data_IF_229085443161
#
_entry.id   IF_229085443161
#
_cell.length_a   1.000
_cell.length_b   1.000
_cell.length_c   1.000
_cell.angle_alpha   90.00
_cell.angle_beta   90.00
_cell.angle_gamma   90.00
#
_symmetry.space_group_name_H-M   'P 1'
#
loop_
_entity.id
_entity.type
_entity.pdbx_description
1 polymer ?
#
# COMPACT_ATOMS: atom_id res chain seq x y z
N UNK A 1 -4.42 -5.23 -3.35
CA UNK A 1 -3.30 -4.44 -3.46
C UNK A 1 -3.43 -3.64 -4.47
N UNK A 2 -3.87 -2.17 -4.01
CA UNK A 2 -3.30 -1.59 -2.76
C UNK A 2 -2.52 0.05 -3.01
N UNK A 3 -3.26 0.97 -2.97
CA UNK A 3 -3.00 1.97 -3.69
C UNK A 3 -1.61 2.75 -2.66
N UNK A 4 -0.65 2.75 -3.84
CA UNK A 4 0.26 3.59 -3.16
C UNK A 4 0.11 5.36 -3.67
N UNK A 5 -0.39 5.66 -2.25
CA UNK A 5 0.01 6.36 -1.13
C UNK A 5 0.60 8.03 -1.92
N UNK A 6 -0.57 9.04 -1.72
CA UNK A 6 0.00 10.26 -2.03
C UNK A 6 0.55 10.98 -0.59
N UNK A 7 1.77 10.03 -0.17
CA UNK A 7 2.72 10.41 1.00
C UNK A 7 4.44 10.90 -0.21
N UNK A 8 4.36 11.99 -0.14
CA UNK A 8 5.91 12.61 -0.03
C UNK A 8 6.17 13.88 -1.01
N UNK A 9 4.39 14.82 -1.12
CA UNK A 9 4.80 16.05 -1.04
C UNK A 9 5.30 16.71 0.24
N UNK A 10 6.89 16.24 0.56
CA UNK A 10 7.52 17.12 1.23
C UNK A 10 7.36 18.32 1.58
N UNK A 11 7.01 18.80 2.26
CA UNK A 11 6.82 20.53 3.20
C UNK A 11 8.29 21.06 3.71
N UNK A 12 9.08 21.62 2.69
CA UNK A 12 10.35 21.71 3.23
C UNK A 12 10.31 23.09 4.51
N UNK A 13 11.11 23.37 5.59
CA UNK A 13 10.70 24.56 6.38
C UNK A 13 10.67 26.22 6.14
N UNK A 14 9.97 26.54 6.90
CA UNK A 14 9.65 28.13 6.29
C UNK A 14 10.51 29.30 6.07
N UNK A 15 12.25 29.31 5.56
CA UNK A 15 12.66 30.12 5.61
C UNK A 15 13.13 30.09 3.88
N UNK A 16 12.38 29.49 2.79
CA UNK A 16 12.70 29.35 1.83
C UNK A 16 11.44 29.08 0.89
N UNK A 17 11.38 30.03 0.04
CA UNK A 17 9.91 29.80 -0.67
C UNK A 17 9.73 28.37 -1.32
N UNK A 18 8.57 28.07 -0.46
CA UNK A 18 7.69 26.82 -0.60
C UNK A 18 8.01 26.19 -1.78
N UNK A 19 9.30 25.26 -1.59
CA UNK A 19 9.52 24.33 -3.23
C UNK A 19 8.78 23.04 -3.16
N UNK A 20 8.06 22.77 -4.80
CA UNK A 20 6.91 22.01 -4.84
C UNK A 20 8.27 20.83 -5.27
N UNK A 21 8.11 19.50 -5.10
CA UNK A 21 8.85 18.74 -5.50
C UNK A 21 8.24 17.76 -6.53
N UNK A 22 8.36 17.42 -7.86
CA UNK A 22 7.15 17.48 -9.08
C UNK A 22 8.04 15.93 -9.17
N UNK A 23 7.26 14.66 -9.16
CA UNK A 23 7.28 13.58 -9.90
C UNK A 23 6.71 13.43 -10.68
N UNK A 24 6.93 12.48 -11.60
CA UNK A 24 6.30 11.64 -13.00
C UNK A 24 4.72 11.77 -13.39
N UNK A 25 4.39 12.20 -11.57
CA UNK A 25 2.65 11.93 -11.96
C UNK A 25 1.84 13.31 -12.72
N UNK A 26 2.71 14.42 -11.78
CA UNK A 26 2.50 15.98 -11.92
C UNK A 26 2.50 16.52 -12.98
N UNK A 27 3.57 16.54 -13.76
CA UNK A 27 3.86 16.76 -15.21
C UNK A 27 2.75 16.31 -16.50
N UNK A 28 1.96 15.42 -16.21
CA UNK A 28 1.09 15.02 -16.94
C UNK A 28 -0.27 15.70 -17.70
N UNK A 29 -0.21 17.13 -16.89
CA UNK A 29 -1.75 17.54 -17.22
C UNK A 29 -0.86 19.16 -17.35
N UNK A 30 -1.01 19.49 -19.31
CA UNK A 30 -0.09 21.07 -19.29
C UNK A 30 -1.10 21.99 -18.66
N UNK A 31 -3.06 21.86 -18.20
CA UNK A 31 -3.39 22.92 -17.61
C UNK A 31 -2.91 23.28 -16.24
N UNK A 32 -2.53 22.12 -15.38
CA UNK A 32 -2.40 21.42 -14.11
C UNK A 32 -0.85 22.47 -13.58
N UNK A 33 -0.04 22.09 -14.67
CA UNK A 33 1.22 22.90 -14.81
C UNK A 33 1.39 24.33 -15.15
N UNK A 34 0.22 24.73 -15.80
CA UNK A 34 0.24 26.25 -16.23
C UNK A 34 -0.09 27.35 -14.94
N UNK A 35 -1.33 26.39 -14.71
CA UNK A 35 -1.88 27.05 -12.71
C UNK A 35 -1.51 27.04 -12.02
N UNK A 36 -0.23 25.98 -11.79
CA UNK A 36 0.79 26.06 -11.06
C UNK A 36 2.01 27.27 -11.18
N UNK A 37 2.12 27.27 -12.01
CA UNK A 37 3.00 28.34 -12.79
C UNK A 37 2.69 29.87 -12.12
N UNK A 38 1.64 30.12 -12.43
CA UNK A 38 0.68 31.07 -12.40
C UNK A 38 0.71 31.34 -11.18
N UNK A 39 0.51 30.47 -9.74
CA UNK A 39 0.85 30.63 -8.58
C UNK A 39 1.74 31.22 -7.42
N UNK A 40 2.80 31.57 -8.57
CA UNK A 40 4.00 32.27 -7.88
C UNK A 40 4.78 31.00 -6.89
N UNK A 41 4.24 29.55 -7.30
CA UNK A 41 5.14 29.06 -6.13
C UNK A 41 6.57 28.39 -6.99
N UNK A 42 7.47 28.68 -6.87
CA UNK A 42 8.32 27.78 -7.11
C UNK A 42 8.49 26.31 -7.12
N UNK A 43 8.56 25.71 -7.78
CA UNK A 43 8.49 24.32 -7.96
C UNK A 43 10.60 23.49 -8.81
N UNK A 44 11.18 22.70 -8.26
CA UNK A 44 11.82 21.93 -8.94
C UNK A 44 12.01 20.44 -9.36
N UNK A 45 12.14 19.94 -10.48
CA UNK A 45 11.69 18.74 -10.62
C UNK A 45 12.88 17.71 -10.05
N UNK A 46 12.61 16.67 -9.64
CA UNK A 46 13.18 15.62 -8.87
C UNK A 46 14.82 15.67 -9.62
N UNK A 47 14.11 14.85 -10.99
CA UNK A 47 15.07 14.68 -11.72
C UNK A 47 16.14 15.29 -12.78
N UNK A 48 14.85 16.65 -12.62
CA UNK A 48 15.70 17.94 -13.33
C UNK A 48 15.81 19.08 -12.53
N UNK A 49 16.97 18.84 -11.91
CA UNK A 49 16.35 20.42 -10.98
C UNK A 49 16.79 21.57 -11.57
N UNK A 50 17.73 21.91 -13.13
CA UNK A 50 17.69 22.95 -13.59
C UNK A 50 16.72 23.42 -14.56
N UNK A 51 15.72 22.75 -14.56
CA UNK A 51 14.55 23.04 -15.22
C UNK A 51 14.09 24.61 -15.54
N UNK A 52 14.14 25.20 -17.02
CA UNK A 52 13.37 26.48 -16.77
C UNK A 52 11.62 26.39 -16.82
N UNK A 53 11.32 26.94 -16.57
CA UNK A 53 9.79 27.01 -16.98
C UNK A 53 8.90 27.06 -18.30
N UNK A 54 10.07 27.46 -19.26
CA UNK A 54 9.84 27.28 -20.55
C UNK A 54 9.66 25.91 -20.39
N UNK A 55 10.94 25.16 -20.56
CA UNK A 55 11.14 23.61 -20.83
C UNK A 55 10.07 23.06 -20.17
N UNK A 56 9.61 23.37 -18.74
CA UNK A 56 8.59 22.50 -18.13
C UNK A 56 7.24 22.10 -18.68
N UNK A 57 6.94 23.78 -19.21
CA UNK A 57 5.72 23.58 -19.65
C UNK A 57 6.16 22.54 -21.52
N UNK A 58 6.95 23.14 -22.42
CA UNK A 58 7.29 22.40 -23.72
C UNK A 58 6.83 20.35 -23.06
N UNK A 59 7.85 20.21 -22.07
CA UNK A 59 7.88 18.70 -21.29
C UNK A 59 6.68 18.52 -21.27
N UNK A 60 5.83 19.28 -20.20
CA UNK A 60 4.56 19.23 -20.26
C UNK A 60 3.33 18.56 -21.07
N UNK A 61 3.78 19.78 -22.51
CA UNK A 61 3.05 19.81 -23.53
C UNK A 61 3.67 18.27 -24.52
N UNK A 62 4.48 17.86 -24.91
CA UNK A 62 4.71 16.66 -25.31
C UNK A 62 4.44 15.44 -24.53
N UNK A 63 4.06 15.26 -23.27
CA UNK A 63 4.21 14.01 -22.52
C UNK A 63 2.63 13.91 -22.50
N UNK A 64 1.88 15.19 -23.16
CA UNK A 64 0.26 15.21 -22.93
C UNK A 64 0.08 14.68 -24.50
N UNK A 65 0.43 15.09 -25.18
CA UNK A 65 0.48 14.47 -26.61
C UNK A 65 1.27 13.27 -27.35
N UNK A 66 2.00 12.43 -26.50
CA UNK A 66 2.62 11.50 -26.42
C UNK A 66 1.57 10.40 -25.50
N UNK A 67 0.71 10.97 -24.64
CA UNK A 67 -0.46 10.19 -23.73
C UNK A 67 -1.05 9.89 -24.84
N UNK A 68 -1.94 11.41 -25.60
CA UNK A 68 -2.76 11.07 -26.49
C UNK A 68 -2.35 10.26 -27.38
N UNK A 69 -1.60 10.26 -27.99
CA UNK A 69 -1.11 8.98 -29.28
C UNK A 69 -1.22 7.73 -28.49
N UNK A 70 -0.56 7.72 -27.69
CA UNK A 70 -0.57 6.18 -26.95
C UNK A 70 -2.35 5.67 -26.76
N UNK A 71 -3.03 6.45 -26.27
CA UNK A 71 -4.80 6.31 -26.06
C UNK A 71 -5.38 5.80 -27.30
N UNK A 72 -5.14 7.21 -28.59
CA UNK A 72 -5.30 6.84 -29.67
C UNK A 72 -5.18 5.23 -30.71
N UNK A 73 -3.84 4.97 -30.45
CA UNK A 73 -3.50 3.46 -31.40
C UNK A 73 -4.10 2.37 -29.91
N UNK A 74 -3.78 3.04 -28.92
CA UNK A 74 -4.45 1.65 -27.79
C UNK A 74 -6.32 1.10 -28.64
N UNK A 75 -6.88 2.63 -28.51
CA UNK A 75 -8.77 2.86 -28.80
C UNK A 75 -8.23 2.02 -30.10
N UNK A 76 -7.41 2.37 -31.53
CA UNK A 76 -7.41 1.85 -32.58
C UNK A 76 -7.30 0.43 -32.77
N UNK A 77 -6.41 -0.36 -31.83
CA UNK A 77 -5.87 -1.46 -31.82
C UNK A 77 -7.34 -2.15 -31.11
N UNK A 78 -7.64 -1.89 -30.50
CA UNK A 78 -9.02 -3.00 -29.79
C UNK A 78 -10.21 -2.71 -30.34
N UNK A 79 -10.66 -1.23 -31.28
CA UNK A 79 -11.57 -1.65 -32.66
C UNK A 79 -11.28 -2.55 -33.24
N UNK A 80 -10.24 -2.55 -33.53
CA UNK A 80 -9.72 -3.38 -35.26
C UNK A 80 -10.01 -4.92 -34.19
N UNK A 81 -9.42 -5.39 -33.30
CA UNK A 81 -9.61 -6.54 -32.19
C UNK A 81 -11.06 -6.63 -32.32
N UNK A 82 -11.73 -5.83 -31.45
CA UNK A 82 -13.52 -6.11 -32.03
C UNK A 82 -14.02 -6.43 -33.54
N UNK A 83 -13.75 -5.67 -33.98
CA UNK A 83 -13.92 -6.02 -35.46
C UNK A 83 -13.66 -7.50 -35.93
N UNK A 84 -12.84 -7.95 -35.68
CA UNK A 84 -12.58 -9.23 -36.02
C UNK A 84 -12.92 -10.01 -34.79
N UNK A 85 -14.20 -9.80 -34.16
CA UNK A 85 -14.95 -10.23 -33.21
C UNK A 85 -14.25 -11.12 -32.07
N UNK A 86 -12.68 -10.21 -31.13
CA UNK A 86 -12.31 -10.62 -30.45
C UNK A 86 -13.43 -9.83 -29.30
N UNK A 87 -13.65 -10.49 -28.53
CA UNK A 87 -14.38 -10.49 -27.09
C UNK A 87 -13.79 -9.58 -25.86
N UNK A 88 -14.04 -8.27 -26.22
CA UNK A 88 -13.17 -7.36 -25.17
C UNK A 88 -14.23 -7.26 -24.03
N UNK A 89 -12.99 -7.08 -23.12
CA UNK A 89 -13.09 -6.93 -21.59
C UNK A 89 -13.01 -8.38 -20.48
N UNK A 90 -12.41 -8.46 -19.46
CA UNK A 90 -12.15 -9.27 -18.30
C UNK A 90 -13.55 -10.13 -17.89
N UNK A 91 -13.55 -11.40 -17.60
CA UNK A 91 -14.56 -12.08 -16.78
C UNK A 91 -14.86 -11.06 -15.54
N UNK A 92 -15.80 -10.05 -15.70
CA UNK A 92 -16.74 -9.77 -14.87
C UNK A 92 -17.59 -10.22 -13.81
N UNK A 93 -17.29 -11.37 -14.40
CA UNK A 93 -17.97 -12.73 -13.21
C UNK A 93 -19.36 -12.25 -12.30
N UNK A 94 -19.26 -13.05 -11.27
CA UNK A 94 -19.74 -12.93 -9.94
C UNK A 94 -18.92 -12.13 -8.99
N UNK A 95 -17.88 -11.40 -9.43
CA UNK A 95 -16.49 -10.48 -8.31
C UNK A 95 -17.18 -10.87 -6.71
N UNK A 96 -18.33 -10.06 -6.44
CA UNK A 96 -18.85 -10.38 -4.84
C UNK A 96 -18.59 -12.06 -4.43
N UNK A 97 -18.92 -12.82 -5.20
CA UNK A 97 -19.20 -14.40 -4.74
C UNK A 97 -17.96 -14.72 -4.68
N UNK A 98 -16.64 -14.47 -5.83
CA UNK A 98 -15.72 -14.66 -5.77
C UNK A 98 -14.85 -14.40 -4.75
N UNK A 99 -15.37 -13.04 -3.85
CA UNK A 99 -14.65 -12.45 -2.96
C UNK A 99 -15.13 -13.15 -2.02
N UNK A 100 -16.38 -13.66 -1.59
CA UNK A 100 -16.82 -14.05 -0.55
C UNK A 100 -16.07 -15.59 -0.47
N UNK A 101 -15.89 -16.14 -1.19
CA UNK A 101 -14.91 -17.71 -1.48
C UNK A 101 -13.46 -17.42 -0.46
N UNK A 102 -12.63 -16.24 -1.68
CA UNK A 102 -11.90 -15.56 -1.04
C UNK A 102 -11.40 -15.64 0.57
N UNK A 103 -12.56 -14.74 1.05
CA UNK A 103 -12.25 -14.35 2.51
C UNK A 103 -12.54 -15.50 3.43
N UNK A 104 -13.97 -16.27 2.99
CA UNK A 104 -13.82 -17.65 3.65
C UNK A 104 -12.84 -18.36 3.80
N UNK A 105 -11.89 -18.66 2.74
CA UNK A 105 -10.70 -19.57 2.76
C UNK A 105 -9.86 -18.80 3.56
N UNK A 106 -9.57 -17.72 3.10
CA UNK A 106 -8.20 -16.83 3.85
C UNK A 106 -8.93 -17.01 5.59
N UNK A 107 -10.08 -16.78 5.72
CA UNK A 107 -10.45 -17.23 7.34
C UNK A 107 -10.07 -18.48 8.17
N UNK A 108 -10.40 -19.25 7.37
CA UNK A 108 -9.79 -21.20 7.65
C UNK A 108 -8.20 -21.34 7.28
N UNK A 109 -7.82 -20.97 6.76
CA UNK A 109 -6.23 -20.86 6.73
C UNK A 109 -6.07 -19.74 8.08
N UNK A 110 -6.58 -18.70 8.08
CA UNK A 110 -5.80 -17.65 9.71
C UNK A 110 -5.90 -18.51 10.80
N UNK A 111 -7.51 -18.88 10.48
CA UNK A 111 -7.96 -19.95 11.91
C UNK A 111 -7.17 -21.22 12.21
N UNK A 112 -6.69 -22.17 11.50
CA UNK A 112 -5.81 -23.18 11.00
C UNK A 112 -4.11 -22.42 11.34
N UNK A 113 -3.58 -21.60 11.47
CA UNK A 113 -2.41 -21.12 11.22
C UNK A 113 -2.62 -20.44 13.15
N UNK A 114 -3.67 -19.99 13.46
CA UNK A 114 -3.87 -20.04 14.67
C UNK A 114 -3.69 -20.76 15.51
N UNK A 115 -4.43 -21.98 15.52
CA UNK A 115 -4.78 -22.91 16.05
C UNK A 115 -3.13 -23.61 16.61
N UNK A 116 -2.42 -23.86 15.18
CA UNK A 116 -1.34 -24.42 15.34
C UNK A 116 -0.21 -23.88 16.26
N UNK A 117 -0.21 -22.58 15.99
CA UNK A 117 0.53 -21.78 16.68
C UNK A 117 0.46 -21.60 18.29
N UNK A 118 -1.06 -21.88 18.43
CA UNK A 118 -1.63 -21.64 20.14
C UNK A 118 -0.90 -23.30 20.37
N UNK A 119 -1.11 -24.11 19.81
CA UNK A 119 -0.38 -25.39 19.89
C UNK A 119 0.91 -25.52 20.44
N UNK A 120 2.05 -24.71 19.81
CA UNK A 120 3.44 -24.82 20.26
C UNK A 120 3.43 -23.94 20.87
N UNK A 121 2.57 -22.59 21.67
CA UNK A 121 3.06 -22.34 22.42
C UNK A 121 2.38 -22.36 23.87
N UNK A 122 1.56 -23.17 23.75
CA UNK A 122 0.70 -24.02 25.30
C UNK A 122 1.64 -24.33 25.98
N UNK A 123 2.32 -25.62 25.86
CA UNK A 123 3.77 -25.95 26.33
C UNK A 123 4.30 -24.95 27.38
N UNK A 124 4.98 -24.04 26.34
CA UNK A 124 6.00 -23.05 27.02
C UNK A 124 5.14 -21.82 28.24
N UNK A 125 3.89 -21.81 27.76
CA UNK A 125 3.13 -21.38 28.59
C UNK A 125 2.93 -21.94 29.65
N UNK A 126 2.89 -23.34 29.69
CA UNK A 126 2.47 -23.79 30.88
C UNK A 126 4.07 -24.10 32.13
N UNK A 127 4.86 -24.19 31.16
CA UNK A 127 6.26 -24.18 31.74
C UNK A 127 6.21 -22.79 32.92
N UNK A 128 6.44 -21.34 31.91
CA UNK A 128 5.93 -20.66 32.40
C UNK A 128 4.89 -20.68 34.00
N UNK A 129 3.75 -20.60 33.88
CA UNK A 129 3.29 -21.31 35.31
C UNK A 129 3.71 -21.98 36.35
N UNK A 130 4.58 -23.04 35.99
CA UNK A 130 4.95 -23.27 36.94
C UNK A 130 6.56 -22.90 37.34
N UNK A 131 6.90 -21.79 36.50
CA UNK A 131 7.70 -20.82 37.08
C UNK A 131 7.45 -20.12 37.77
N UNK A 132 5.94 -19.63 38.16
CA UNK A 132 5.47 -18.86 39.58
C UNK A 132 4.69 -17.63 38.75
N UNK A 133 4.30 -17.77 37.46
CA UNK A 133 3.57 -16.82 37.00
C UNK A 133 2.00 -16.59 37.24
N UNK A 134 1.20 -15.97 37.90
CA UNK A 134 0.49 -15.96 38.30
C UNK A 134 -1.07 -15.37 37.25
N UNK A 135 -0.16 -14.68 36.57
CA UNK A 135 -1.25 -13.30 36.01
C UNK A 135 -1.19 -13.63 34.34
N UNK A 136 -2.18 -13.55 33.35
CA UNK A 136 -1.77 -13.41 31.99
C UNK A 136 -0.64 -12.42 31.74
N UNK A 137 -0.36 -10.64 32.30
CA UNK A 137 0.62 -10.50 32.44
C UNK A 137 1.44 -10.82 32.18
N UNK A 138 2.04 -11.47 33.82
CA UNK A 138 3.74 -12.11 33.94
C UNK A 138 3.94 -12.87 32.92
N UNK A 139 2.65 -14.33 32.44
CA UNK A 139 3.17 -15.10 31.94
C UNK A 139 3.54 -14.19 29.87
N UNK A 140 2.62 -12.92 29.63
CA UNK A 140 2.61 -12.10 28.40
C UNK A 140 4.71 -11.89 28.85
N UNK A 141 5.09 -11.03 29.96
CA UNK A 141 5.90 -10.50 30.21
C UNK A 141 6.94 -11.34 30.15
N UNK A 142 7.14 -13.13 30.65
CA UNK A 142 8.05 -14.13 30.74
C UNK A 142 8.06 -14.02 28.93
N UNK A 143 6.71 -14.58 28.13
CA UNK A 143 7.17 -14.86 26.75
C UNK A 143 8.24 -14.07 26.05
N UNK A 144 8.01 -12.28 26.30
CA UNK A 144 8.55 -11.38 26.04
C UNK A 144 10.34 -11.44 25.95
N UNK A 145 10.52 -11.67 27.39
CA UNK A 145 11.77 -11.89 28.02
C UNK A 145 12.32 -13.04 27.40
N UNK A 146 11.71 -14.14 27.28
CA UNK A 146 12.28 -15.83 26.37
C UNK A 146 12.69 -14.98 24.95
N UNK A 147 12.16 -13.62 24.17
CA UNK A 147 12.17 -13.05 22.95
C UNK A 147 11.36 -13.78 22.36
N UNK A 148 10.08 -14.50 22.56
CA UNK A 148 8.90 -15.76 21.60
C UNK A 148 7.94 -14.17 21.31
N UNK A 149 8.06 -13.77 19.69
CA UNK A 149 7.43 -12.90 19.27
C UNK A 149 6.12 -13.50 18.98
N UNK A 150 4.55 -12.69 18.89
CA UNK A 150 4.08 -12.82 18.15
C UNK A 150 3.81 -13.45 17.10
N UNK A 151 2.58 -14.25 16.10
CA UNK A 151 2.41 -14.60 14.89
C UNK A 151 3.22 -13.20 13.91
N UNK A 152 2.69 -11.42 14.14
CA UNK A 152 3.34 -10.90 13.59
C UNK A 152 4.33 -10.04 13.77
N UNK A 153 5.39 -10.67 15.24
CA UNK A 153 6.48 -10.24 15.15
C UNK A 153 6.43 -9.41 16.50
N UNK A 154 5.08 -8.88 16.70
CA UNK A 154 4.70 -8.10 17.67
C UNK A 154 4.87 -8.76 19.38
N UNK A 155 5.28 -8.07 20.54
CA UNK A 155 5.64 -8.21 21.80
C UNK A 155 3.66 -8.64 22.35
N UNK A 156 4.12 -10.29 23.27
CA UNK A 156 2.97 -10.10 23.84
C UNK A 156 2.05 -9.57 25.02
N UNK A 157 1.02 -9.88 25.10
CA UNK A 157 0.08 -8.58 25.87
C UNK A 157 -0.66 -9.95 26.14
N UNK A 158 -1.41 -9.07 27.33
CA UNK A 158 -2.08 -10.32 28.31
C UNK A 158 -3.47 -10.89 27.24
N UNK A 159 -4.15 -10.13 26.91
CA UNK A 159 -5.25 -10.84 25.36
C UNK A 159 -5.13 -11.72 24.77
N UNK A 160 -3.91 -11.55 24.05
CA UNK A 160 -2.98 -12.47 22.91
C UNK A 160 -2.90 -13.65 23.92
N UNK A 161 -2.33 -14.31 25.02
CA UNK A 161 -2.18 -15.16 25.93
C UNK A 161 -3.78 -15.89 26.34
N UNK A 162 -4.48 -14.71 27.23
CA UNK A 162 -5.46 -15.37 27.08
C UNK A 162 -6.39 -16.16 25.78
N UNK A 163 -6.15 -15.55 24.31
CA UNK A 163 -6.67 -16.57 23.34
C UNK A 163 -6.06 -17.54 23.34
N UNK A 164 -4.82 -17.79 23.24
CA UNK A 164 -3.91 -18.87 23.44
C UNK A 164 -4.64 -20.02 24.44
N UNK A 165 -4.66 -19.68 25.35
CA UNK A 165 -5.12 -20.60 26.33
C UNK A 165 -6.48 -20.87 26.49
N UNK A 166 -7.20 -19.78 26.05
CA UNK A 166 -8.64 -20.38 25.17
C UNK A 166 -9.64 -20.20 26.43
N UNK A 167 -9.44 -19.01 27.50
CA UNK A 167 -9.77 -18.71 28.79
C UNK A 167 -10.60 -17.39 28.72
#
# INVERSE_FOLDING_TARGET
>A
MGEPSLRSAQFTPPRTIPQLLCGEGLARNVAFISNLMESGVEFTAVDFPQTNRLTVHILAAVAEHEREMISRRAKDALANAKARGTKLGGNRGKIHLVAKKGALARAAVRSSKAKRRAADIVPIVEDIRVSGAVSLRQIAAALNTRGIRTSRGGAWSAVQVQRVIGV
#
